data_IF_311965301564
#
_entry.id   IF_311965301564
#
_cell.length_a   1.000
_cell.length_b   1.000
_cell.length_c   1.000
_cell.angle_alpha   90.00
_cell.angle_beta   90.00
_cell.angle_gamma   90.00
#
_symmetry.space_group_name_H-M   'P 1'
#
loop_
_entity.id
_entity.type
_entity.pdbx_description
1 polymer ?
#
# COMPACT_ATOMS: atom_id res chain seq x y z
N UNK A 1 -5.26 -18.83 8.06
CA UNK A 1 -4.83 -20.61 7.56
C UNK A 1 -4.43 -20.53 6.04
N UNK A 2 -3.58 -21.01 5.66
CA UNK A 2 -2.57 -21.51 4.71
C UNK A 2 -3.55 -21.81 3.06
N UNK A 3 -3.14 -21.46 2.25
CA UNK A 3 -3.80 -21.72 1.28
C UNK A 3 -3.06 -23.11 0.98
N UNK A 4 -3.78 -24.49 1.01
CA UNK A 4 -3.28 -25.87 1.19
C UNK A 4 -3.50 -26.24 -0.19
N UNK A 5 -3.84 -25.37 -1.14
CA UNK A 5 -3.84 -25.70 -2.44
C UNK A 5 -2.13 -25.29 -3.19
N UNK A 6 -1.74 -24.13 -2.74
CA UNK A 6 -0.91 -23.91 -2.92
C UNK A 6 0.56 -24.52 -2.32
N UNK A 7 0.45 -24.79 -1.32
CA UNK A 7 1.50 -25.94 -0.95
C UNK A 7 1.71 -27.45 -1.29
N UNK A 8 0.03 -27.77 -1.85
CA UNK A 8 0.18 -28.91 -2.42
C UNK A 8 0.57 -28.90 -4.42
N UNK A 9 0.29 -28.00 -4.93
CA UNK A 9 0.77 -27.66 -6.03
C UNK A 9 2.37 -27.09 -6.50
N UNK A 10 2.53 -26.51 -5.33
CA UNK A 10 4.14 -26.01 -5.41
C UNK A 10 5.24 -27.14 -4.77
N UNK A 11 4.77 -28.16 -3.86
CA UNK A 11 5.79 -29.34 -3.29
C UNK A 11 6.21 -30.17 -4.39
N UNK A 12 7.27 -30.99 -3.87
CA UNK A 12 8.01 -32.29 -4.27
C UNK A 12 6.92 -32.88 -6.04
N UNK A 13 6.06 -34.36 -5.59
CA UNK A 13 5.72 -35.00 -6.83
C UNK A 13 4.69 -34.56 -7.13
N UNK A 14 4.04 -33.98 -6.56
CA UNK A 14 2.33 -33.12 -6.81
C UNK A 14 2.78 -31.93 -7.80
N UNK A 15 3.53 -31.32 -7.33
CA UNK A 15 4.14 -29.82 -8.36
C UNK A 15 4.23 -30.76 -9.83
N UNK A 16 5.03 -32.09 -10.33
CA UNK A 16 4.90 -32.83 -11.30
C UNK A 16 3.79 -33.04 -11.86
N UNK A 17 3.00 -33.06 -11.03
CA UNK A 17 1.32 -34.06 -11.24
C UNK A 17 0.46 -32.72 -11.68
N UNK A 18 0.47 -31.55 -11.10
CA UNK A 18 -0.09 -30.37 -11.19
C UNK A 18 0.15 -29.55 -12.39
N UNK A 19 1.15 -29.95 -12.83
CA UNK A 19 2.07 -29.65 -14.38
C UNK A 19 1.40 -30.09 -15.72
N UNK A 20 1.69 -31.47 -15.37
CA UNK A 20 1.01 -32.63 -16.36
C UNK A 20 -0.48 -32.11 -16.84
N UNK A 21 -1.26 -32.13 -15.37
CA UNK A 21 -2.82 -31.51 -15.29
C UNK A 21 -2.88 -30.25 -15.39
N UNK A 22 -2.18 -29.27 -16.27
CA UNK A 22 -2.28 -28.42 -16.51
C UNK A 22 -2.82 -27.63 -14.97
N UNK A 23 -2.66 -27.80 -14.02
CA UNK A 23 -3.08 -26.91 -12.64
C UNK A 23 -2.97 -25.68 -12.82
N UNK A 24 -3.76 -24.37 -12.10
CA UNK A 24 -3.21 -23.65 -12.08
C UNK A 24 -2.27 -23.39 -10.91
N UNK A 25 -0.71 -23.09 -10.88
CA UNK A 25 0.28 -23.29 -9.69
C UNK A 25 0.76 -21.33 -9.72
N UNK A 26 -0.31 -20.89 -8.72
CA UNK A 26 0.10 -19.51 -8.21
C UNK A 26 1.73 -19.58 -7.74
N UNK A 27 2.35 -18.37 -7.54
CA UNK A 27 3.74 -18.29 -6.84
C UNK A 27 3.94 -18.18 -5.52
N UNK A 28 4.79 -18.40 -5.08
CA UNK A 28 4.75 -18.38 -3.46
C UNK A 28 5.31 -16.93 -3.47
N UNK A 29 4.47 -15.57 -2.80
CA UNK A 29 5.11 -14.60 -3.00
C UNK A 29 5.65 -14.00 -1.51
N UNK A 30 6.83 -13.29 -2.28
CA UNK A 30 8.39 -13.33 -1.65
C UNK A 30 7.68 -12.19 -0.65
N UNK A 31 7.41 -12.07 0.91
CA UNK A 31 6.73 -11.22 1.83
C UNK A 31 8.01 -10.78 2.97
N UNK A 32 8.17 -9.02 2.96
CA UNK A 32 9.30 -8.68 3.93
C UNK A 32 9.62 -9.64 5.00
N UNK A 33 10.57 -9.55 5.83
CA UNK A 33 11.36 -10.22 6.52
C UNK A 33 12.11 -9.18 7.26
N UNK A 34 12.64 -8.47 8.61
CA UNK A 34 13.33 -8.18 9.35
C UNK A 34 15.12 -8.21 8.56
N UNK A 35 15.69 -7.71 7.97
CA UNK A 35 17.37 -7.97 7.67
C UNK A 35 17.51 -8.98 6.07
N UNK A 36 16.54 -9.06 5.48
CA UNK A 36 16.02 -9.22 3.89
C UNK A 36 16.60 -8.01 2.95
N UNK A 37 17.62 -8.23 2.59
CA UNK A 37 17.62 -7.33 1.10
C UNK A 37 16.49 -6.77 0.62
N UNK A 38 16.46 -5.40 0.02
CA UNK A 38 15.85 -4.95 -0.78
C UNK A 38 15.13 -5.87 -1.91
N UNK A 39 16.01 -6.09 -2.67
CA UNK A 39 16.08 -6.96 -3.98
C UNK A 39 17.13 -7.96 -3.79
N UNK A 40 16.68 -9.49 -4.38
CA UNK A 40 17.64 -9.98 -4.72
C UNK A 40 18.20 -10.30 -5.79
N UNK A 41 18.92 -9.45 -6.63
CA UNK A 41 19.81 -9.29 -7.90
C UNK A 41 19.45 -8.06 -8.16
N UNK A 42 19.97 -7.65 -9.78
CA UNK A 42 20.42 -6.20 -10.15
C UNK A 42 18.89 -5.80 -10.30
N UNK A 43 18.83 -4.17 -10.58
CA UNK A 43 17.84 -3.27 -10.87
C UNK A 43 18.34 -3.39 -13.02
N UNK A 44 17.32 -2.86 -13.47
CA UNK A 44 17.60 -2.07 -14.12
C UNK A 44 16.81 -0.95 -14.55
N UNK A 45 17.46 -0.11 -14.81
CA UNK A 45 16.65 1.38 -15.16
C UNK A 45 16.45 1.60 -16.55
N UNK A 46 15.82 1.71 -17.06
CA UNK A 46 15.28 1.99 -18.60
C UNK A 46 14.86 4.00 -18.24
N UNK A 47 15.31 4.27 -19.65
CA UNK A 47 14.78 5.76 -19.64
C UNK A 47 16.13 7.05 -20.62
N UNK A 48 15.53 8.17 -20.74
CA UNK A 48 16.22 9.17 -21.12
C UNK A 48 16.14 10.34 -20.44
N UNK A 49 17.23 10.90 -20.38
CA UNK A 49 16.89 12.30 -19.62
C UNK A 49 17.24 12.06 -18.09
N UNK A 50 17.35 13.81 -17.22
CA UNK A 50 17.93 14.18 -15.98
C UNK A 50 17.05 12.59 -14.90
N UNK A 51 16.03 13.38 -15.43
CA UNK A 51 15.12 11.94 -14.34
C UNK A 51 15.49 10.79 -14.35
N UNK A 52 16.04 10.48 -15.48
CA UNK A 52 15.97 8.07 -15.57
C UNK A 52 17.41 8.07 -14.90
N UNK A 53 18.52 9.49 -15.11
CA UNK A 53 19.96 9.04 -14.29
C UNK A 53 19.70 9.18 -12.73
N UNK A 54 19.20 10.74 -12.21
CA UNK A 54 18.97 10.46 -11.14
C UNK A 54 18.09 8.99 -10.38
N UNK A 55 17.11 8.46 -11.26
CA UNK A 55 16.54 7.71 -9.89
C UNK A 55 18.15 6.24 -10.46
N UNK A 56 18.99 6.27 -11.66
CA UNK A 56 19.49 5.30 -11.46
C UNK A 56 21.08 5.29 -10.50
N UNK A 57 21.50 7.06 -10.30
CA UNK A 57 22.06 7.06 -9.43
C UNK A 57 21.20 6.73 -7.52
N UNK A 58 20.37 7.18 -7.48
CA UNK A 58 19.89 6.99 -6.60
C UNK A 58 19.58 5.48 -5.66
N UNK A 59 18.84 4.68 -6.83
CA UNK A 59 19.50 2.69 -6.63
C UNK A 59 20.58 2.55 -6.38
N UNK A 60 21.79 3.20 -7.04
CA UNK A 60 23.32 2.49 -7.15
C UNK A 60 23.85 3.18 -5.36
N UNK A 61 22.85 4.57 -4.78
CA UNK A 61 23.80 4.83 -3.87
C UNK A 61 24.28 4.19 -2.63
N UNK A 62 25.08 4.51 -2.03
CA UNK A 62 25.88 3.12 -1.36
C UNK A 62 25.01 3.89 -0.08
N UNK A 63 24.67 2.58 0.68
CA UNK A 63 24.04 2.92 2.18
C UNK A 63 25.31 3.33 3.16
N UNK A 64 24.55 4.71 3.61
CA UNK A 64 25.61 5.42 4.89
C UNK A 64 25.93 6.19 4.16
N UNK A 65 25.69 7.13 2.92
CA UNK A 65 25.78 8.53 1.77
C UNK A 65 24.98 9.24 2.21
N UNK A 66 25.53 10.59 2.05
CA UNK A 66 24.64 11.65 2.28
C UNK A 66 23.50 11.73 1.67
N UNK A 67 22.41 12.16 2.14
CA UNK A 67 20.68 11.76 1.38
C UNK A 67 20.34 12.44 0.35
N UNK A 68 21.05 13.44 -0.12
CA UNK A 68 20.78 13.54 -1.82
C UNK A 68 22.49 14.26 -2.50
N UNK A 69 23.15 14.47 -3.75
CA UNK A 69 24.43 15.24 -3.83
C UNK A 69 23.73 16.52 -3.74
N UNK A 70 22.58 16.99 -3.78
CA UNK A 70 21.61 18.56 -4.06
C UNK A 70 21.25 18.92 -2.88
N UNK A 71 21.08 18.37 -1.73
CA UNK A 71 20.92 18.69 0.29
C UNK A 71 21.84 19.45 1.00
N UNK A 72 22.05 20.63 1.28
CA UNK A 72 22.73 21.08 2.32
C UNK A 72 23.46 20.12 3.05
N UNK A 73 24.91 19.94 3.33
CA UNK A 73 26.02 19.34 4.21
C UNK A 73 25.26 19.13 5.53
N UNK A 74 24.33 19.37 6.01
CA UNK A 74 23.83 19.48 7.17
C UNK A 74 22.66 18.00 7.38
N UNK A 75 22.44 17.49 6.29
CA UNK A 75 21.41 16.50 6.30
C UNK A 75 21.74 15.21 6.63
N UNK A 76 21.56 14.78 7.83
CA UNK A 76 21.79 13.40 8.95
C UNK A 76 21.85 12.67 7.48
N UNK A 77 23.36 11.79 7.16
CA UNK A 77 23.77 10.33 6.57
C UNK A 77 22.57 9.39 6.61
N UNK A 78 21.91 9.14 5.51
CA UNK A 78 20.95 8.07 5.48
C UNK A 78 21.55 6.72 5.68
N UNK A 79 21.57 5.73 6.65
CA UNK A 79 22.11 4.91 6.96
C UNK A 79 21.76 3.52 6.48
N UNK A 80 21.10 3.45 5.72
CA UNK A 80 20.57 2.20 4.76
C UNK A 80 20.01 3.28 3.37
N UNK A 81 21.21 3.29 2.76
CA UNK A 81 20.78 3.72 1.29
C UNK A 81 20.19 2.37 0.00
N UNK A 82 20.68 2.48 -0.84
CA UNK A 82 19.80 1.41 -1.71
C UNK A 82 20.79 0.15 -1.88
N UNK A 83 22.08 0.44 -2.54
CA UNK A 83 23.45 -0.05 -2.52
C UNK A 83 22.89 -1.23 -3.73
N UNK A 84 22.27 -1.02 -4.44
CA UNK A 84 21.88 -2.17 -5.63
C UNK A 84 22.95 -2.14 -6.70
N UNK A 85 23.29 -3.14 -7.60
CA UNK A 85 23.44 -2.98 -8.53
C UNK A 85 22.94 -2.62 -9.60
N UNK A 86 22.70 -1.54 -10.35
CA UNK A 86 22.41 -0.67 -11.33
C UNK A 86 22.50 -1.10 -12.61
N UNK A 87 21.98 -1.79 -14.05
CA UNK A 87 21.92 -1.54 -15.05
C UNK A 87 21.59 -0.63 -15.66
N UNK A 88 22.35 0.07 -16.45
CA UNK A 88 21.33 1.27 -18.04
C UNK A 88 20.50 0.73 -18.80
N UNK A 89 21.43 -0.81 -19.52
CA UNK A 89 20.68 -1.19 -19.99
C UNK A 89 20.90 -3.00 -20.17
N UNK A 90 19.93 -3.19 -21.01
CA UNK A 90 19.41 -5.26 -21.12
C UNK A 90 20.90 -5.47 -21.07
N UNK A 91 21.02 -6.75 -20.39
CA UNK A 91 22.47 -7.04 -20.50
C UNK A 91 21.93 -8.62 -20.67
N UNK A 92 22.87 -9.05 -21.45
CA UNK A 92 22.67 -10.69 -21.52
C UNK A 92 23.21 -11.68 -20.90
N UNK A 93 21.90 -12.62 -20.49
CA UNK A 93 22.25 -13.64 -19.94
C UNK A 93 22.27 -13.16 -18.05
N UNK A 94 21.80 -11.64 -18.16
CA UNK A 94 21.02 -10.84 -16.50
C UNK A 94 20.18 -11.09 -16.47
N UNK A 95 19.65 -11.68 -15.14
CA UNK A 95 18.38 -12.03 -14.58
C UNK A 95 17.90 -10.69 -13.96
N UNK A 96 17.38 -10.05 -14.09
CA UNK A 96 16.68 -8.63 -13.15
C UNK A 96 15.81 -9.04 -11.64
N UNK A 97 16.23 -8.67 -10.85
CA UNK A 97 15.38 -8.28 -9.40
C UNK A 97 14.04 -7.77 -9.76
N UNK A 98 14.50 -6.56 -10.44
CA UNK A 98 13.84 -5.22 -10.89
C UNK A 98 13.69 -4.70 -12.23
N UNK A 99 12.86 -3.64 -12.93
CA UNK A 99 12.77 -3.12 -13.93
C UNK A 99 12.00 -1.67 -13.51
N UNK A 100 12.83 -0.58 -13.38
CA UNK A 100 12.33 0.63 -13.92
C UNK A 100 12.32 1.66 -15.34
N UNK A 101 11.34 1.31 -15.60
CA UNK A 101 10.93 2.43 -16.55
C UNK A 101 10.44 3.97 -15.96
N UNK A 102 11.87 4.99 -16.23
CA UNK A 102 11.16 6.24 -15.80
C UNK A 102 10.57 6.80 -17.01
N UNK A 103 9.59 7.46 -17.59
CA UNK A 103 9.43 7.96 -18.69
C UNK A 103 8.39 9.57 -18.11
N UNK A 104 9.18 10.27 -17.57
CA UNK A 104 9.00 11.73 -16.99
C UNK A 104 9.04 12.21 -18.49
N UNK A 105 9.76 12.03 -19.37
CA UNK A 105 9.96 13.10 -20.58
C UNK A 105 9.28 12.73 -21.68
N UNK A 106 8.40 11.74 -21.42
CA UNK A 106 7.33 11.22 -22.72
C UNK A 106 6.73 12.39 -23.23
N UNK A 107 6.65 12.74 -24.57
CA UNK A 107 5.62 13.81 -24.64
C UNK A 107 5.36 13.56 -26.42
N UNK A 108 5.55 12.28 -26.69
CA UNK A 108 4.71 11.92 -28.35
C UNK A 108 4.48 10.05 -27.98
N UNK A 109 3.69 9.41 -28.71
CA UNK A 109 3.14 8.07 -27.80
C UNK A 109 4.49 7.02 -28.46
N UNK A 110 5.24 7.71 -29.88
CA UNK A 110 6.17 6.75 -30.09
C UNK A 110 7.46 6.88 -29.47
N UNK A 111 7.51 7.81 -28.28
CA UNK A 111 8.85 7.84 -27.47
C UNK A 111 8.36 6.89 -26.26
N UNK A 112 7.57 5.89 -26.55
CA UNK A 112 7.48 4.81 -25.43
C UNK A 112 8.04 3.58 -26.32
N UNK A 113 8.29 3.58 -27.60
CA UNK A 113 8.38 2.08 -27.70
C UNK A 113 10.33 1.66 -27.83
N UNK A 114 11.29 2.95 -27.43
CA UNK A 114 12.36 2.57 -26.73
C UNK A 114 12.83 2.13 -25.87
N UNK A 115 12.26 2.32 -24.46
CA UNK A 115 12.33 2.03 -23.19
C UNK A 115 11.54 0.92 -23.20
N UNK A 116 9.90 0.60 -23.42
CA UNK A 116 9.61 -0.32 -23.67
C UNK A 116 10.12 -1.89 -24.57
N UNK A 117 10.33 -1.95 -25.70
CA UNK A 117 11.06 -2.77 -26.08
C UNK A 117 12.34 -3.01 -25.44
N UNK A 118 13.08 -1.93 -24.73
CA UNK A 118 14.17 -2.73 -23.94
C UNK A 118 13.72 -3.34 -22.69
N UNK A 119 12.78 -2.81 -22.19
CA UNK A 119 12.47 -3.63 -20.80
C UNK A 119 12.01 -5.27 -21.51
N UNK A 120 11.14 -5.37 -22.75
CA UNK A 120 10.35 -6.68 -23.15
C UNK A 120 11.44 -7.37 -23.51
N UNK A 121 12.59 -7.31 -23.92
CA UNK A 121 13.74 -8.14 -23.54
C UNK A 121 14.01 -8.92 -22.36
N UNK A 122 13.46 -8.20 -21.40
CA UNK A 122 14.51 -9.11 -20.19
C UNK A 122 13.08 -9.66 -19.41
N UNK A 123 11.80 -9.48 -19.66
CA UNK A 123 10.54 -9.94 -18.68
C UNK A 123 10.50 -11.46 -18.74
N UNK A 124 11.13 -12.28 -19.66
CA UNK A 124 10.98 -13.67 -20.04
C UNK A 124 12.20 -14.07 -18.90
N UNK A 125 13.11 -13.39 -18.67
CA UNK A 125 14.25 -13.47 -17.78
C UNK A 125 13.86 -12.98 -16.23
N UNK A 126 13.19 -12.23 -15.84
CA UNK A 126 12.48 -11.71 -14.38
C UNK A 126 12.91 -12.47 -13.44
N UNK A 127 13.65 -12.48 -12.01
CA UNK A 127 13.50 -13.12 -11.20
C UNK A 127 11.94 -13.47 -10.58
N UNK A 128 12.07 -14.51 -9.71
CA UNK A 128 10.23 -14.88 -9.27
C UNK A 128 10.61 -13.89 -8.06
N UNK A 129 8.83 -13.35 -8.16
CA UNK A 129 8.60 -12.19 -7.05
C UNK A 129 9.32 -10.64 -7.71
N UNK A 130 9.77 -10.42 -9.33
CA UNK A 130 10.66 -9.39 -9.45
C UNK A 130 9.62 -7.81 -9.49
N UNK A 131 10.12 -7.11 -9.46
CA UNK A 131 8.89 -5.84 -9.88
C UNK A 131 9.43 -4.88 -11.21
N UNK A 132 8.20 -4.70 -11.37
CA UNK A 132 8.80 -3.87 -12.32
C UNK A 132 7.59 -2.43 -12.40
N UNK A 133 7.74 -1.64 -12.12
CA UNK A 133 8.25 -0.16 -11.61
C UNK A 133 8.19 1.09 -12.85
N UNK A 134 6.84 1.73 -13.07
CA UNK A 134 6.94 2.87 -14.58
C UNK A 134 7.38 4.18 -13.26
N UNK A 135 7.85 4.87 -13.70
CA UNK A 135 8.10 6.63 -12.99
C UNK A 135 7.10 7.64 -13.95
N UNK A 136 6.24 8.16 -14.04
CA UNK A 136 5.84 9.00 -15.01
C UNK A 136 5.00 10.12 -14.22
N UNK A 137 4.77 11.04 -15.52
CA UNK A 137 3.64 12.08 -15.19
C UNK A 137 2.45 11.85 -15.68
N UNK A 138 1.45 12.76 -14.57
CA UNK A 138 0.14 12.13 -14.80
C UNK A 138 -0.29 13.40 -16.52
N UNK A 139 -1.04 12.56 -17.08
CA UNK A 139 -2.17 13.98 -17.94
C UNK A 139 -2.78 14.48 -17.68
N UNK A 140 -2.34 15.70 -18.04
CA UNK A 140 -3.60 16.83 -17.66
C UNK A 140 -4.84 17.38 -18.78
N UNK A 141 -5.29 17.97 -18.48
CA UNK A 141 -6.39 18.40 -19.33
C UNK A 141 -5.90 20.01 -20.47
N UNK A 142 -4.49 20.80 -19.48
CA UNK A 142 -4.10 21.77 -20.19
C UNK A 142 -3.06 21.61 -21.18
N UNK A 143 -2.42 20.35 -21.42
CA UNK A 143 -1.58 19.56 -22.31
C UNK A 143 -2.45 19.63 -23.86
N UNK A 144 -0.59 19.77 -24.70
CA UNK A 144 -1.12 19.17 -25.86
C UNK A 144 -1.42 17.77 -25.98
N UNK A 145 -2.38 17.41 -26.83
CA UNK A 145 -2.96 16.33 -26.93
C UNK A 145 -2.05 15.34 -27.15
N UNK A 146 -1.09 15.23 -27.84
CA UNK A 146 0.07 14.26 -27.94
C UNK A 146 0.84 13.88 -26.16
N UNK A 147 1.07 14.42 -25.91
CA UNK A 147 1.69 14.36 -24.37
C UNK A 147 0.25 13.88 -23.96
N UNK A 148 -0.80 14.69 -23.50
CA UNK A 148 -1.54 13.94 -22.46
C UNK A 148 -1.85 12.55 -23.01
N UNK A 149 -2.09 12.31 -24.31
CA UNK A 149 -2.04 10.69 -24.86
C UNK A 149 -0.28 10.17 -24.44
N UNK A 150 0.33 10.49 -24.61
CA UNK A 150 1.18 9.78 -24.44
C UNK A 150 1.42 9.58 -22.52
N UNK A 151 1.42 10.37 -21.95
CA UNK A 151 1.39 9.98 -20.28
C UNK A 151 -0.07 9.04 -19.83
N UNK A 152 -1.17 9.47 -20.17
CA UNK A 152 -2.32 8.52 -20.75
C UNK A 152 -1.63 6.85 -20.70
N UNK A 153 -1.50 6.78 -22.26
CA UNK A 153 -0.55 5.10 -22.37
C UNK A 153 -0.15 4.46 -21.83
N UNK A 154 0.78 5.64 -20.86
CA UNK A 154 1.88 4.88 -19.83
C UNK A 154 1.04 3.89 -18.84
N UNK A 155 -0.37 4.51 -18.29
CA UNK A 155 -1.06 3.80 -17.22
C UNK A 155 -1.54 2.70 -17.88
N UNK A 156 -2.46 2.41 -18.77
CA UNK A 156 -2.71 1.48 -19.69
C UNK A 156 -1.53 0.06 -19.96
N UNK A 157 -0.73 0.77 -20.64
CA UNK A 157 0.60 0.14 -20.89
C UNK A 157 1.00 -0.91 -19.16
N UNK A 158 1.16 -0.05 -18.22
CA UNK A 158 1.76 -0.47 -16.81
C UNK A 158 0.40 -1.46 -16.77
N UNK A 159 -0.74 -1.43 -16.40
CA UNK A 159 -1.65 -2.32 -16.10
C UNK A 159 -1.96 -3.42 -17.59
N UNK A 160 -1.72 -3.00 -18.28
CA UNK A 160 -1.40 -4.40 -19.26
C UNK A 160 -0.38 -5.32 -18.91
N UNK A 161 1.08 -4.45 -18.76
CA UNK A 161 2.44 -5.10 -18.40
C UNK A 161 1.87 -6.37 -16.91
N UNK A 162 1.38 -5.64 -16.27
CA UNK A 162 1.42 -6.47 -14.78
C UNK A 162 0.55 -7.98 -14.76
N UNK A 163 -0.20 -7.70 -15.47
CA UNK A 163 -1.40 -8.71 -16.05
C UNK A 163 -0.41 -9.94 -16.87
N UNK A 164 0.28 -9.31 -17.52
CA UNK A 164 1.30 -10.58 -18.26
C UNK A 164 2.60 -10.64 -17.55
N UNK A 165 3.08 -10.32 -16.38
CA UNK A 165 3.81 -10.89 -15.47
C UNK A 165 3.55 -12.08 -14.81
N UNK A 166 4.63 -12.91 -14.52
CA UNK A 166 4.70 -14.15 -14.13
C UNK A 166 5.34 -14.32 -12.79
N UNK A 167 5.57 -15.69 -12.39
CA UNK A 167 6.28 -15.91 -11.12
C UNK A 167 6.07 -15.08 -9.58
N UNK A 168 4.52 -14.26 -9.61
CA UNK A 168 4.47 -13.60 -8.86
C UNK A 168 5.33 -12.21 -8.56
N UNK A 169 5.71 -11.73 -9.72
CA UNK A 169 5.92 -10.25 -10.43
C UNK A 169 5.05 -9.54 -10.13
N UNK A 170 5.24 -8.47 -10.15
CA UNK A 170 4.26 -7.45 -9.32
C UNK A 170 4.41 -6.01 -10.29
N UNK A 171 3.43 -5.28 -11.39
CA UNK A 171 3.96 -4.13 -11.83
C UNK A 171 3.00 -3.03 -11.42
N UNK A 172 3.75 -1.93 -10.69
CA UNK A 172 3.11 -0.85 -10.25
C UNK A 172 3.94 0.66 -10.66
N UNK A 173 3.28 1.56 -10.85
CA UNK A 173 3.52 2.90 -11.30
C UNK A 173 3.56 3.98 -10.20
N UNK A 174 4.48 5.14 -10.04
CA UNK A 174 5.02 5.84 -9.42
C UNK A 174 4.93 7.44 -10.52
N UNK A 175 3.40 8.13 -9.99
CA UNK A 175 2.70 8.81 -10.86
C UNK A 175 3.00 10.22 -10.41
N UNK A 176 4.22 10.69 -11.02
CA UNK A 176 4.50 12.15 -10.44
C UNK A 176 4.30 13.21 -10.68
N UNK A 177 3.91 14.38 -9.31
CA UNK A 177 3.04 15.36 -9.95
C UNK A 177 4.12 16.29 -11.09
N UNK A 178 3.82 17.24 -11.89
CA UNK A 178 4.78 17.93 -12.82
C UNK A 178 4.73 18.94 -11.59
N UNK A 179 6.44 19.38 -11.56
CA UNK A 179 7.23 20.05 -10.74
C UNK A 179 7.77 19.17 -9.69
N UNK A 180 7.70 18.16 -9.47
CA UNK A 180 8.04 17.55 -8.42
C UNK A 180 9.48 16.71 -8.48
N UNK A 181 10.27 17.04 -8.03
CA UNK A 181 11.90 16.01 -8.21
C UNK A 181 11.46 14.65 -8.04
N UNK A 182 11.73 13.57 -9.18
CA UNK A 182 12.03 12.24 -8.57
C UNK A 182 12.90 11.52 -7.59
N UNK A 183 13.58 12.84 -6.87
CA UNK A 183 14.00 12.21 -5.74
C UNK A 183 13.56 12.91 -4.79
N UNK A 184 12.52 13.44 -4.85
CA UNK A 184 11.45 13.93 -3.53
C UNK A 184 11.28 12.50 -2.65
N UNK A 185 11.29 12.92 -1.02
CA UNK A 185 10.99 12.10 -0.33
C UNK A 185 9.59 11.13 -0.46
N UNK A 186 8.73 11.82 -0.84
CA UNK A 186 7.29 10.52 -1.26
C UNK A 186 7.60 9.63 -2.88
N UNK A 187 8.19 10.40 -3.34
CA UNK A 187 8.83 9.73 -4.65
C UNK A 187 9.84 8.45 -4.14
N UNK A 188 11.29 8.72 -3.60
CA UNK A 188 11.91 7.76 -3.28
C UNK A 188 11.12 6.72 -1.93
N UNK A 189 10.30 6.54 -1.52
CA UNK A 189 9.38 6.06 -0.40
C UNK A 189 8.58 5.48 -1.08
N UNK A 190 7.74 5.53 -2.34
CA UNK A 190 6.66 5.04 -2.99
C UNK A 190 7.51 4.01 -3.87
N UNK A 191 8.53 4.26 -4.58
CA UNK A 191 9.77 3.73 -5.10
C UNK A 191 10.22 2.57 -4.49
N UNK A 192 10.05 2.88 -3.34
CA UNK A 192 11.32 1.59 -2.33
C UNK A 192 10.05 0.50 -1.76
N UNK A 193 9.24 1.64 -1.29
CA UNK A 193 7.23 0.44 -1.33
C UNK A 193 7.66 -0.53 -2.42
N UNK A 194 7.17 -0.06 -3.51
CA UNK A 194 7.16 -1.09 -4.59
C UNK A 194 8.37 -1.98 -5.52
N UNK A 195 9.55 -1.52 -5.04
CA UNK A 195 10.58 -2.10 -5.56
C UNK A 195 10.64 -3.48 -4.12
N UNK A 196 10.18 -3.30 -3.03
CA UNK A 196 10.24 -3.99 -2.03
C UNK A 196 9.42 -5.36 -2.15
N UNK A 197 9.45 -6.37 -0.55
CA UNK A 197 9.09 -7.32 -0.40
C UNK A 197 7.82 -6.61 0.28
N UNK A 198 7.28 -5.82 0.73
CA UNK A 198 6.33 -5.35 1.51
C UNK A 198 5.16 -4.90 0.28
N UNK A 199 5.47 -4.97 -1.02
CA UNK A 199 4.61 -4.45 -2.04
C UNK A 199 3.94 -5.57 -2.37
N UNK A 200 4.35 -6.88 -1.42
CA UNK A 200 3.71 -8.66 -2.08
C UNK A 200 2.23 -8.50 -3.22
N UNK A 201 1.63 -7.66 -2.34
CA UNK A 201 -0.15 -7.78 -2.90
C UNK A 201 -0.30 -6.77 -3.33
N UNK A 202 0.33 -5.49 -4.16
CA UNK A 202 0.03 -4.29 -4.48
C UNK A 202 0.56 -4.50 -5.96
N UNK A 203 -0.24 -4.88 -7.17
CA UNK A 203 -0.25 -5.12 -7.92
C UNK A 203 -1.08 -3.91 -8.89
N UNK A 204 -0.56 -3.59 -10.16
CA UNK A 204 -1.55 -3.08 -11.15
C UNK A 204 -1.88 -1.72 -10.51
N UNK A 205 -1.23 -1.06 -9.85
CA UNK A 205 -1.54 0.39 -9.13
C UNK A 205 -0.75 1.61 -9.46
N UNK A 206 -1.20 2.69 -9.50
CA UNK A 206 -1.13 3.72 -9.91
C UNK A 206 -0.62 4.68 -8.60
N UNK A 207 -0.30 4.93 -8.14
CA UNK A 207 0.41 6.09 -6.94
C UNK A 207 0.82 7.17 -7.23
N UNK A 208 -0.08 7.92 -6.81
CA UNK A 208 0.29 9.60 -7.00
C UNK A 208 1.17 10.23 -6.28
N UNK A 209 2.34 10.96 -6.67
CA UNK A 209 3.07 12.09 -5.26
C UNK A 209 2.88 12.92 -5.36
N UNK A 210 2.16 14.14 -4.99
CA UNK A 210 1.52 15.47 -5.04
C UNK A 210 2.65 16.61 -5.22
N UNK A 211 3.73 16.45 -4.13
CA UNK A 211 4.42 17.15 -3.68
C UNK A 211 5.91 16.95 -3.34
N UNK A 212 6.72 17.65 -3.11
CA UNK A 212 8.34 17.06 -2.60
C UNK A 212 8.04 16.95 -0.79
N UNK A 213 6.68 16.79 -0.34
CA UNK A 213 6.67 16.75 1.10
C UNK A 213 7.02 15.23 1.71
N UNK A 214 7.54 15.49 2.77
CA UNK A 214 8.01 14.12 3.65
C UNK A 214 9.11 13.93 3.83
N UNK A 215 9.50 13.26 4.93
CA UNK A 215 10.63 13.19 5.45
C UNK A 215 11.54 11.57 5.55
N UNK A 216 12.45 11.29 5.23
CA UNK A 216 13.32 9.96 4.39
C UNK A 216 13.29 10.15 6.04
N UNK A 217 13.19 8.56 6.36
CA UNK A 217 13.78 7.26 7.71
C UNK A 217 15.11 7.77 7.40
N UNK A 218 16.10 7.71 8.96
CA UNK A 218 16.95 7.26 8.87
C UNK A 218 17.49 5.80 9.46
N UNK A 219 16.37 5.45 9.51
CA UNK A 219 16.12 3.73 9.38
C UNK A 219 15.39 3.46 9.03
N UNK A 220 15.48 2.49 7.65
CA UNK A 220 14.42 1.92 6.75
C UNK A 220 13.40 1.05 7.25
N UNK A 221 14.01 0.00 7.96
CA UNK A 221 13.29 -1.02 8.67
C UNK A 221 13.00 -0.56 9.99
N UNK A 222 12.98 0.58 10.30
CA UNK A 222 11.95 1.12 11.62
C UNK A 222 11.73 2.77 11.12
N UNK A 223 10.90 3.38 9.90
CA UNK A 223 10.26 4.22 9.21
C UNK A 223 9.47 4.75 10.31
N UNK A 224 9.04 4.28 11.15
CA UNK A 224 7.92 4.94 12.15
C UNK A 224 8.20 5.36 13.69
N UNK A 225 9.25 4.96 14.06
CA UNK A 225 10.73 5.23 14.94
C UNK A 225 9.81 6.48 15.81
N UNK A 226 9.88 6.46 16.32
CA UNK A 226 9.45 7.63 17.74
C UNK A 226 7.76 8.07 17.46
N UNK A 227 7.16 7.09 16.43
CA UNK A 227 5.41 7.79 16.15
C UNK A 227 4.77 7.36 17.15
N UNK A 228 3.58 7.78 17.65
CA UNK A 228 2.49 7.01 18.52
C UNK A 228 0.98 6.87 17.46
N UNK A 229 0.92 5.60 17.41
CA UNK A 229 -0.27 5.34 16.26
C UNK A 229 -1.28 4.55 16.61
N UNK A 230 -2.68 5.00 16.89
CA UNK A 230 -3.71 4.18 17.33
C UNK A 230 -4.52 3.29 15.93
N UNK A 231 -4.79 2.34 16.35
CA UNK A 231 -5.50 1.24 15.21
C UNK A 231 -6.36 0.95 15.83
N UNK A 232 -7.73 0.85 15.23
CA UNK A 232 -8.79 0.28 15.47
C UNK A 232 -9.21 -0.80 15.46
N UNK A 233 -9.99 -1.47 15.76
CA UNK A 233 -10.14 -2.90 15.40
C UNK A 233 -9.19 -3.64 15.67
N UNK A 234 -8.05 -3.67 16.59
CA UNK A 234 -6.65 -4.46 16.36
C UNK A 234 -6.88 -5.71 16.96
N UNK A 235 -8.02 -6.34 17.86
CA UNK A 235 -7.73 -7.12 18.33
C UNK A 235 -7.45 -8.65 17.66
N UNK A 236 -7.93 -8.80 16.49
CA UNK A 236 -7.74 -9.74 15.48
C UNK A 236 -7.85 -9.20 14.12
N UNK A 237 -7.16 -10.08 13.34
CA UNK A 237 -7.28 -10.25 11.73
C UNK A 237 -6.48 -9.21 11.44
N UNK A 238 -7.02 -8.59 10.12
CA UNK A 238 -6.11 -6.81 9.41
C UNK A 238 -5.83 -6.24 10.41
N UNK A 239 -6.68 -5.94 11.35
CA UNK A 239 -6.03 -4.73 12.88
C UNK A 239 -4.83 -5.02 13.45
N UNK A 240 -4.76 -6.23 13.69
CA UNK A 240 -4.16 -7.30 15.04
C UNK A 240 -2.56 -7.28 14.08
N UNK A 241 -2.52 -7.25 12.56
CA UNK A 241 -1.84 -6.93 11.46
C UNK A 241 -1.15 -6.05 11.35
N UNK A 242 -1.96 -4.99 11.77
CA UNK A 242 -1.39 -3.32 11.01
C UNK A 242 -0.75 -3.25 12.48
N UNK A 243 -1.31 -3.25 13.96
CA UNK A 243 -0.70 -3.03 14.91
C UNK A 243 1.28 -4.12 15.19
N UNK A 244 1.10 -5.11 14.53
CA UNK A 244 2.20 -5.59 14.70
C UNK A 244 3.57 -5.35 13.31
N UNK A 245 2.23 -4.50 12.33
CA UNK A 245 3.83 -4.32 11.40
C UNK A 245 4.60 -2.89 11.34
N UNK A 246 2.89 -1.87 12.66
CA UNK A 246 3.55 -0.50 12.94
C UNK A 246 4.85 -0.43 13.99
N UNK A 247 4.54 -1.07 14.92
CA UNK A 247 5.38 -2.13 15.96
C UNK A 247 6.69 -1.89 15.43
N UNK A 248 6.61 -3.33 14.71
CA UNK A 248 8.53 -3.80 14.00
C UNK A 248 8.98 -2.28 13.13
N UNK A 249 7.80 -1.72 12.45
CA UNK A 249 8.69 -0.29 11.92
C UNK A 249 9.00 0.68 12.81
N UNK A 250 8.78 0.53 14.06
CA UNK A 250 9.03 1.43 15.36
C UNK A 250 7.70 2.37 16.03
N UNK A 251 6.93 1.90 15.63
CA UNK A 251 5.46 2.70 16.27
C UNK A 251 5.25 1.95 17.92
N UNK A 252 4.99 3.47 18.53
CA UNK A 252 4.41 2.59 19.40
C UNK A 252 3.14 2.67 19.64
N UNK A 253 2.40 1.35 19.83
CA UNK A 253 0.99 1.47 19.34
C UNK A 253 -0.17 1.28 20.21
N UNK A 254 -1.77 1.88 20.05
CA UNK A 254 -2.24 2.03 20.57
C UNK A 254 -3.42 0.93 20.39
N UNK A 255 -3.90 -0.29 20.98
CA UNK A 255 -4.55 -1.04 20.06
C UNK A 255 -5.68 -0.69 20.58
N UNK A 256 -7.36 -0.49 20.06
CA UNK A 256 -8.60 -0.26 19.88
C UNK A 256 -9.49 -1.19 19.28
N UNK A 257 -10.33 -1.67 20.32
CA UNK A 257 -11.34 -2.38 20.28
C UNK A 257 -12.42 -2.33 21.05
N UNK A 258 -13.77 -3.20 20.99
CA UNK A 258 -14.97 -2.99 21.55
C UNK A 258 -14.60 -4.04 23.14
N UNK A 259 -15.08 -3.70 24.25
CA UNK A 259 -14.72 -4.37 25.34
C UNK A 259 -14.87 -5.98 25.20
N UNK A 260 -15.75 -6.87 24.60
CA UNK A 260 -16.07 -7.45 24.21
C UNK A 260 -14.96 -8.31 23.53
N UNK A 261 -13.96 -7.99 23.15
CA UNK A 261 -12.89 -8.35 22.32
C UNK A 261 -11.43 -8.35 23.15
N UNK A 262 -12.06 -7.68 24.62
CA UNK A 262 -11.00 -7.10 25.32
C UNK A 262 -10.02 -8.29 25.64
N UNK A 263 -10.07 -9.68 26.14
CA UNK A 263 -8.69 -10.25 26.00
C UNK A 263 -7.85 -10.62 24.93
N UNK A 264 -8.68 -10.99 23.15
CA UNK A 264 -7.27 -11.05 21.74
C UNK A 264 -6.82 -9.42 22.05
N UNK A 265 -7.54 -8.42 22.47
CA UNK A 265 -6.82 -6.93 22.29
C UNK A 265 -5.76 -7.10 23.41
N UNK A 266 -5.90 -7.64 24.45
CA UNK A 266 -5.01 -7.56 25.12
C UNK A 266 -3.34 -8.20 24.72
N UNK A 267 -4.48 -9.67 24.25
CA UNK A 267 -3.03 -10.80 23.64
C UNK A 267 -2.09 -9.51 22.17
N UNK A 268 -3.12 -8.45 21.45
CA UNK A 268 -2.27 -7.77 20.69
C UNK A 268 -1.67 -6.53 21.02
N UNK A 269 -1.82 -6.04 22.27
CA UNK A 269 -1.66 -4.94 22.92
C UNK A 269 0.07 -5.52 23.01
N UNK A 270 -0.04 -6.45 24.23
CA UNK A 270 1.20 -7.22 24.85
C UNK A 270 2.00 -7.60 23.79
N UNK A 271 1.58 -8.15 22.60
CA UNK A 271 2.43 -8.70 21.84
C UNK A 271 3.29 -7.85 21.02
N UNK A 272 2.65 -6.54 20.68
CA UNK A 272 3.68 -5.36 20.31
C UNK A 272 3.62 -4.58 21.14
N UNK A 273 4.20 -4.38 22.36
CA UNK A 273 4.83 -3.72 23.64
C UNK A 273 4.26 -2.77 23.76
N UNK A 274 3.01 -2.91 23.04
CA UNK A 274 1.65 -1.65 23.11
C UNK A 274 0.90 -0.73 24.21
N UNK A 275 -0.44 -0.21 24.13
CA UNK A 275 -1.75 -0.24 25.20
C UNK A 275 -2.55 -0.54 24.46
N UNK A 276 -3.37 -1.46 25.55
CA UNK A 276 -5.12 -1.46 24.97
C UNK A 276 -5.86 -0.16 25.18
N UNK A 277 -6.95 0.22 24.37
CA UNK A 277 -7.88 0.83 24.78
C UNK A 277 -9.45 -0.20 24.64
N UNK A 278 -10.49 -0.37 24.87
CA UNK A 278 -11.28 -0.73 25.12
C UNK A 278 -12.65 0.37 24.38
N UNK A 279 -13.25 0.61 23.87
CA UNK A 279 -13.80 1.45 23.17
C UNK A 279 -14.61 1.03 22.29
N UNK A 280 -15.74 1.18 21.77
CA UNK A 280 -16.78 1.18 21.06
C UNK A 280 -16.72 2.55 20.24
N UNK A 281 -15.78 2.34 18.65
CA UNK A 281 -15.50 3.44 17.86
C UNK A 281 -16.80 4.45 17.88
N UNK A 282 -17.76 3.91 17.49
CA UNK A 282 -19.35 4.57 17.08
C UNK A 282 -20.17 5.41 18.82
N UNK A 283 -19.27 5.31 19.95
CA UNK A 283 -19.33 6.07 21.00
C UNK A 283 -19.35 7.79 20.82
N UNK A 284 -20.29 8.66 21.06
CA UNK A 284 -20.07 10.22 21.22
C UNK A 284 -18.68 10.67 21.49
N UNK A 285 -18.52 10.00 22.16
CA UNK A 285 -16.57 10.33 23.04
C UNK A 285 -15.42 9.63 22.34
N UNK A 286 -15.59 8.84 21.43
CA UNK A 286 -14.50 7.95 21.24
C UNK A 286 -13.69 8.95 20.56
N UNK A 287 -13.55 9.62 19.99
CA UNK A 287 -12.06 10.55 19.69
C UNK A 287 -11.37 11.18 20.82
N UNK A 288 -12.36 11.61 21.86
CA UNK A 288 -11.71 12.36 22.85
C UNK A 288 -10.73 11.38 23.85
N UNK A 289 -11.48 10.11 23.98
CA UNK A 289 -10.81 8.83 24.58
C UNK A 289 -9.92 8.49 24.00
N UNK A 290 -9.73 8.41 22.71
CA UNK A 290 -8.36 7.75 22.10
C UNK A 290 -7.26 9.05 21.95
N UNK A 291 -7.61 10.29 21.81
CA UNK A 291 -6.71 11.38 21.85
C UNK A 291 -6.62 11.06 23.57
N UNK A 292 -7.22 11.17 24.44
CA UNK A 292 -6.80 11.65 26.24
C UNK A 292 -6.00 10.09 26.86
N UNK A 293 -6.33 9.13 26.01
CA UNK A 293 -5.32 7.94 26.06
C UNK A 293 -3.87 7.85 25.50
N UNK A 294 -3.75 8.28 23.95
CA UNK A 294 -2.40 8.67 23.57
C UNK A 294 -1.58 9.39 24.16
N UNK A 295 -2.20 10.69 25.00
CA UNK A 295 -1.75 11.67 25.66
C UNK A 295 -1.09 11.25 26.56
N UNK A 296 -2.12 10.84 27.30
CA UNK A 296 -2.08 9.88 29.62
C UNK A 296 -0.50 8.64 28.78
N UNK A 297 -0.54 8.31 27.96
CA UNK A 297 0.14 7.18 27.95
C UNK A 297 1.70 7.62 27.15
N UNK A 298 1.50 8.25 26.06
CA UNK A 298 2.84 8.58 25.38
C UNK A 298 3.07 9.92 24.84
N UNK A 299 2.09 10.52 25.53
CA UNK A 299 2.43 12.41 25.60
C UNK A 299 2.11 12.61 24.11
N UNK A 300 1.73 11.99 22.93
CA UNK A 300 1.37 12.51 21.76
C UNK A 300 0.65 11.54 20.95
N UNK A 301 0.37 11.62 19.82
CA UNK A 301 -0.54 11.14 18.66
C UNK A 301 0.01 11.80 17.27
N UNK A 302 0.39 10.54 16.71
CA UNK A 302 0.94 11.03 15.09
C UNK A 302 -0.06 10.31 14.04
N UNK A 303 -0.44 9.38 14.03
CA UNK A 303 -1.32 8.25 13.46
C UNK A 303 -2.28 7.44 13.74
N UNK A 304 -3.40 7.42 13.17
CA UNK A 304 -4.77 7.30 13.27
C UNK A 304 -5.25 6.18 12.43
N UNK A 305 -5.12 5.00 12.37
CA UNK A 305 -5.68 3.84 11.24
C UNK A 305 -7.27 3.35 11.59
N UNK A 306 -7.66 3.79 10.85
CA UNK A 306 -9.51 3.50 10.90
C UNK A 306 -9.70 1.72 9.94
N UNK A 307 -9.25 0.92 11.01
CA UNK A 307 -9.33 -0.17 10.34
C UNK A 307 -10.87 -0.85 11.04
N UNK A 308 -11.25 -0.32 12.03
CA UNK A 308 -12.65 -1.08 12.94
C UNK A 308 -13.96 -1.03 11.34
N UNK A 309 -14.26 -2.31 10.97
CA UNK A 309 -15.57 -2.10 10.35
C UNK A 309 -16.05 -3.36 9.84
N UNK A 310 -17.52 -3.35 10.01
CA UNK A 310 -18.44 -4.64 9.72
C UNK A 310 -18.95 -5.08 8.33
N UNK A 311 -19.44 -6.59 8.37
CA UNK A 311 -20.31 -6.27 7.29
C UNK A 311 -22.25 -6.69 8.04
N UNK A 312 -22.83 -6.49 6.95
CA UNK A 312 -24.40 -7.04 6.77
C UNK A 312 -24.83 -7.27 5.67
N UNK A 313 -24.08 -8.55 5.06
CA UNK A 313 -24.86 -8.51 3.64
C UNK A 313 -26.25 -9.15 3.50
N UNK A 314 -27.12 -8.58 2.73
CA UNK A 314 -28.97 -8.46 2.79
C UNK A 314 -28.47 -7.82 1.28
N UNK A 315 -29.56 -8.81 0.15
CA UNK A 315 -29.98 -8.01 -1.25
C UNK A 315 -30.61 -6.43 -0.75
N UNK A 316 -30.71 -5.62 -1.02
CA UNK A 316 -31.18 -4.27 -1.16
C UNK A 316 -32.64 -4.15 -0.52
N UNK A 317 -33.56 -5.25 -1.47
CA UNK A 317 -34.86 -5.09 -1.43
C UNK A 317 -35.50 -5.99 0.41
N UNK A 318 -34.47 -6.54 0.62
CA UNK A 318 -34.54 -7.17 1.76
C UNK A 318 -33.68 -6.88 2.87
N UNK A 319 -33.00 -5.74 3.02
CA UNK A 319 -32.22 -4.95 3.92
C UNK A 319 -33.23 -4.02 4.78
N UNK A 320 -32.79 -4.37 6.22
CA UNK A 320 -33.26 -3.65 7.12
C UNK A 320 -33.10 -2.58 7.89
N UNK A 321 -33.16 -1.34 8.30
CA UNK A 321 -32.67 -0.58 8.97
C UNK A 321 -31.38 -0.81 9.84
N UNK A 322 -31.49 -1.50 10.55
CA UNK A 322 -30.56 -1.81 12.15
C UNK A 322 -29.26 -2.22 10.79
N UNK A 323 -29.39 -2.77 10.02
CA UNK A 323 -27.94 -3.64 8.93
C UNK A 323 -27.87 -2.49 8.30
N UNK A 324 -28.82 -2.04 7.88
CA UNK A 324 -28.19 -0.66 6.80
C UNK A 324 -27.47 0.35 7.96
N UNK A 325 -27.66 0.82 9.28
CA UNK A 325 -27.42 2.19 9.78
C UNK A 325 -26.17 1.62 10.92
N UNK A 326 -26.17 0.06 11.11
CA UNK A 326 -25.11 -0.30 12.12
C UNK A 326 -24.11 -0.19 10.87
N UNK A 327 -23.99 -0.47 9.93
CA UNK A 327 -22.70 -0.38 8.66
C UNK A 327 -22.29 0.58 8.94
N UNK A 328 -23.12 1.44 8.63
CA UNK A 328 -22.73 3.46 8.15
C UNK A 328 -21.96 3.67 9.59
N UNK A 329 -22.51 3.65 10.20
CA UNK A 329 -22.40 3.94 12.30
C UNK A 329 -21.17 3.13 12.24
N UNK A 330 -20.33 2.30 12.21
CA UNK A 330 -19.04 1.77 12.33
C UNK A 330 -17.89 2.04 11.23
N UNK A 331 -18.71 2.09 10.12
CA UNK A 331 -17.57 2.05 8.82
C UNK A 331 -17.05 3.27 8.21
N UNK A 332 -17.96 4.63 8.73
CA UNK A 332 -17.62 5.85 7.84
C UNK A 332 -18.33 6.98 9.27
N UNK A 333 -19.56 6.66 10.08
CA UNK A 333 -19.83 8.05 10.46
C UNK A 333 -18.81 7.90 11.86
N UNK A 334 -18.68 7.09 12.73
CA UNK A 334 -17.38 6.59 13.15
C UNK A 334 -16.14 7.43 13.18
N UNK A 335 -15.66 7.22 12.08
CA UNK A 335 -14.34 7.90 11.15
C UNK A 335 -14.72 8.96 11.53
N UNK A 336 -15.67 9.85 10.48
CA UNK A 336 -15.78 11.15 10.64
C UNK A 336 -16.39 11.92 11.82
N UNK A 337 -16.28 11.40 12.97
CA UNK A 337 -16.49 12.21 14.23
C UNK A 337 -15.09 12.26 15.06
N UNK A 338 -14.65 10.78 15.07
CA UNK A 338 -13.11 10.98 15.68
C UNK A 338 -12.35 11.66 15.01
N UNK A 339 -12.43 12.05 13.18
CA UNK A 339 -11.58 12.79 12.95
C UNK A 339 -12.09 14.13 12.79
N UNK A 340 -13.52 14.92 13.49
CA UNK A 340 -13.98 15.82 13.68
C UNK A 340 -13.08 16.04 15.14
N UNK A 341 -12.64 15.27 16.05
CA UNK A 341 -11.84 15.67 17.68
C UNK A 341 -10.64 15.90 17.50
N UNK A 342 -9.64 14.68 16.35
CA UNK A 342 -8.75 15.00 15.96
C UNK A 342 -7.82 15.96 15.69
N UNK A 343 -8.75 16.52 14.29
CA UNK A 343 -8.19 17.88 13.59
C UNK A 343 -8.95 19.23 14.58
N UNK A 344 -9.73 19.08 15.29
CA UNK A 344 -9.60 20.40 15.70
C UNK A 344 -9.45 20.59 17.79
N UNK A 345 -8.17 19.39 17.91
CA UNK A 345 -7.87 19.25 18.97
C UNK A 345 -7.18 19.94 19.35
N UNK A 346 -5.81 20.36 18.19
CA UNK A 346 -4.47 20.87 18.58
C UNK A 346 -3.61 19.93 18.85
N UNK A 347 -3.71 18.94 19.21
CA UNK A 347 -2.98 17.93 19.83
C UNK A 347 -2.44 16.72 18.26
N UNK A 348 -3.06 17.18 17.04
CA UNK A 348 -2.82 16.15 16.31
C UNK A 348 -2.29 16.81 15.24
N UNK A 349 -1.57 17.67 15.42
CA UNK A 349 -0.45 18.61 14.34
C UNK A 349 0.68 18.53 13.96
N UNK A 350 1.90 17.92 14.12
CA UNK A 350 2.54 16.95 14.24
C UNK A 350 2.90 16.12 12.88
N UNK A 351 2.70 17.24 11.59
CA UNK A 351 2.72 15.54 10.91
C UNK A 351 1.77 14.45 10.66
N UNK A 352 0.23 15.17 11.39
CA UNK A 352 -0.39 14.08 10.93
C UNK A 352 -0.77 13.10 10.26
N UNK A 353 -0.97 11.79 10.26
CA UNK A 353 -1.10 10.62 9.54
C UNK A 353 -2.66 9.98 9.49
N UNK A 354 -3.58 9.99 8.91
CA UNK A 354 -5.05 9.08 8.93
C UNK A 354 -4.71 7.90 7.56
N UNK A 355 -4.82 6.42 8.24
CA UNK A 355 -4.77 6.09 7.19
C UNK A 355 -6.64 5.10 7.63
N UNK A 356 -7.03 5.28 6.36
CA UNK A 356 -8.57 4.43 6.28
C UNK A 356 -8.37 3.26 5.06
N UNK A 357 -9.47 2.40 6.24
CA UNK A 357 -10.05 0.68 5.51
C UNK A 357 -10.74 1.15 4.35
N UNK A 358 -10.49 1.06 3.04
CA UNK A 358 -11.64 1.66 2.33
C UNK A 358 -11.96 -0.27 1.58
N UNK A 359 -12.45 -0.28 0.28
CA UNK A 359 -12.45 -1.94 0.24
C UNK A 359 -12.79 -1.86 -1.65
N UNK A 360 -12.07 -2.93 -2.36
CA UNK A 360 -12.71 -2.90 -3.53
C UNK A 360 -14.24 -2.93 -4.09
N UNK A 361 -14.97 -3.36 -2.99
CA UNK A 361 -16.39 -3.42 -2.88
C UNK A 361 -17.06 -1.82 -3.02
N UNK A 362 -16.13 -0.89 -2.44
CA UNK A 362 -16.74 0.55 -2.23
C UNK A 362 -16.13 1.60 -3.54
N UNK A 363 -15.57 0.71 -4.22
CA UNK A 363 -14.81 1.07 -5.83
C UNK A 363 -16.16 0.32 -6.85
N UNK A 364 -16.27 -0.64 -6.81
CA UNK A 364 -16.80 -1.36 -8.11
C UNK A 364 -18.31 -1.60 -7.47
N UNK A 365 -18.81 -1.73 -6.59
CA UNK A 365 -19.91 -2.50 -5.70
C UNK A 365 -19.70 -3.93 -5.87
N UNK A 366 -20.93 -4.22 -5.15
CA UNK A 366 -20.93 -6.32 -4.34
C UNK A 366 -22.18 -6.39 -4.84
N UNK A 367 -22.36 -7.64 -4.99
CA UNK A 367 -23.95 -8.20 -4.49
C UNK A 367 -24.23 -8.52 -3.10
N UNK A 368 -25.22 -7.52 -2.85
CA UNK A 368 -25.76 -8.14 -1.18
C UNK A 368 -24.78 -7.17 -0.45
N UNK A 369 -24.16 -6.33 -1.11
CA UNK A 369 -22.59 -5.08 -0.33
C UNK A 369 -23.81 -3.63 -0.68
N UNK A 370 -24.64 -3.27 -0.89
CA UNK A 370 -25.07 -2.19 -0.95
C UNK A 370 -24.72 -0.93 0.32
N UNK A 371 -24.98 -1.59 2.11
CA UNK A 371 -24.41 -0.66 2.68
C UNK A 371 -23.06 -0.75 3.01
N UNK A 372 -22.35 -1.99 2.64
CA UNK A 372 -20.75 -2.02 2.73
C UNK A 372 -20.06 -1.38 1.66
N UNK A 373 -20.95 -1.36 0.40
CA UNK A 373 -19.78 -0.26 -1.08
C UNK A 373 -20.43 1.15 -0.29
N UNK A 374 -22.07 1.46 0.31
CA UNK A 374 -21.72 2.50 0.41
C UNK A 374 -21.03 3.23 1.35
N UNK A 375 -20.91 2.33 2.49
CA UNK A 375 -19.62 2.59 3.46
C UNK A 375 -18.16 3.01 2.99
N UNK A 376 -18.02 1.87 2.22
CA UNK A 376 -16.46 1.98 2.05
C UNK A 376 -15.93 2.84 0.93
N UNK A 377 -17.15 3.46 -0.51
CA UNK A 377 -17.11 4.35 -1.50
C UNK A 377 -17.36 5.46 -0.13
N UNK A 378 -17.96 5.69 0.61
CA UNK A 378 -17.80 6.94 1.80
C UNK A 378 -16.17 7.23 2.39
N UNK A 379 -16.12 5.91 2.68
CA UNK A 379 -14.19 6.46 3.45
C UNK A 379 -13.43 6.51 2.23
N UNK A 380 -13.49 6.29 1.16
CA UNK A 380 -12.57 6.78 -0.27
C UNK A 380 -13.38 8.67 -0.27
N UNK A 381 -14.49 8.59 -0.19
CA UNK A 381 -15.02 10.72 -0.42
C UNK A 381 -14.30 10.93 0.98
N UNK A 382 -14.16 10.55 1.91
CA UNK A 382 -13.53 10.87 3.78
C UNK A 382 -12.43 11.38 3.33
N UNK A 383 -11.84 10.39 3.01
CA UNK A 383 -10.02 10.76 2.66
C UNK A 383 -9.64 11.55 2.11
N UNK A 384 -10.12 11.43 0.91
CA UNK A 384 -10.05 12.84 0.05
C UNK A 384 -10.09 13.97 0.39
N UNK A 385 -11.62 14.41 0.73
CA UNK A 385 -11.70 15.80 1.40
C UNK A 385 -11.30 16.36 2.55
N UNK A 386 -10.51 14.79 4.02
CA UNK A 386 -9.96 15.25 4.85
C UNK A 386 -8.62 15.55 4.31
N UNK A 387 -7.78 15.29 3.06
CA UNK A 387 -6.49 15.19 2.98
C UNK A 387 -6.25 17.14 2.61
N UNK A 388 -6.57 17.81 2.22
CA UNK A 388 -6.15 18.63 2.57
C UNK A 388 -5.94 19.59 3.79
N UNK A 389 -6.95 19.12 4.40
CA UNK A 389 -6.87 20.00 5.89
C UNK A 389 -5.65 19.67 6.32
N UNK A 390 -5.08 18.32 6.09
CA UNK A 390 -3.94 18.05 6.67
C UNK A 390 -2.80 18.73 6.25
N UNK A 391 -2.66 19.32 5.12
CA UNK A 391 -1.59 19.45 4.17
C UNK A 391 -0.96 20.62 4.97
N UNK A 392 -1.39 21.91 5.69
CA UNK A 392 -1.07 22.75 5.68
C UNK A 392 -0.03 22.48 7.41
N UNK A 393 -0.33 21.01 8.29
CA UNK A 393 0.47 20.49 9.04
C UNK A 393 1.30 19.91 8.43
N UNK A 394 2.02 19.36 7.38
CA UNK A 394 2.71 18.66 6.68
C UNK A 394 1.91 16.86 6.88
N UNK A 395 0.56 16.86 7.15
CA UNK A 395 -0.05 15.88 7.37
C UNK A 395 -0.55 15.57 6.24
N UNK A 396 -1.47 13.72 5.82
CA UNK A 396 -1.74 13.42 4.95
C UNK A 396 -2.97 12.45 5.81
N UNK A 397 -4.10 12.46 4.36
CA UNK A 397 -5.08 11.59 4.65
C UNK A 397 -4.99 10.16 3.76
N UNK A 398 -4.80 9.25 3.77
CA UNK A 398 -4.90 8.07 2.90
C UNK A 398 -5.53 6.89 3.19
N UNK A 399 -5.65 6.13 1.99
CA UNK A 399 -6.79 4.96 2.39
C UNK A 399 -6.34 3.71 1.51
N UNK A 400 -6.57 2.15 1.92
CA UNK A 400 -6.80 1.01 1.61
C UNK A 400 -7.46 0.79 1.27
N UNK A 401 -8.09 0.18 0.49
CA UNK A 401 -8.81 -0.94 -0.53
C UNK A 401 -8.61 -2.48 -0.46
N UNK A 402 -8.31 -3.08 0.52
CA UNK A 402 -8.05 -4.60 0.05
C UNK A 402 -8.92 -5.29 -0.45
N UNK A 403 -8.54 -6.01 -1.48
CA UNK A 403 -9.28 -7.19 -2.31
C UNK A 403 -9.60 -8.38 -1.55
N UNK A 404 -9.67 -9.07 -2.04
CA UNK A 404 -9.74 -10.86 -1.35
C UNK A 404 -8.43 -10.87 -0.86
N UNK A 405 -8.24 -11.28 0.82
CA UNK A 405 -7.79 -11.44 1.93
C UNK A 405 -7.78 -12.46 2.70
N UNK A 406 -7.28 -13.76 2.90
CA UNK A 406 -7.37 -14.40 4.20
C UNK A 406 -7.24 -14.10 5.25
N UNK A 407 -8.90 -14.13 5.53
CA UNK A 407 -8.96 -13.64 7.06
C UNK A 407 -9.90 -14.85 7.68
N UNK A 408 -10.47 -14.73 8.97
CA UNK A 408 -11.51 -15.55 9.64
C UNK A 408 -12.98 -15.19 8.85
N UNK A 409 -12.79 -13.78 7.93
CA UNK A 409 -14.23 -13.51 7.83
C UNK A 409 -14.53 -14.13 6.56
N UNK A 410 -13.76 -14.25 5.59
CA UNK A 410 -13.48 -15.38 4.52
C UNK A 410 -13.41 -16.47 4.52
N UNK A 411 -12.98 -17.10 5.32
CA UNK A 411 -13.21 -18.39 5.69
C UNK A 411 -14.57 -18.93 5.93
N UNK A 412 -15.54 -18.06 6.18
CA UNK A 412 -16.88 -17.89 5.85
C UNK A 412 -17.61 -18.42 4.91
N UNK A 413 -16.80 -17.96 3.64
CA UNK A 413 -17.63 -17.63 2.49
C UNK A 413 -17.75 -19.54 1.48
N UNK A 414 -18.71 -19.75 1.32
CA UNK A 414 -18.83 -21.02 0.53
C UNK A 414 -17.31 -21.41 -0.08
N UNK A 415 -17.18 -22.62 -0.09
CA UNK A 415 -15.70 -23.58 -0.47
C UNK A 415 -15.74 -23.12 -2.10
N UNK A 416 -16.14 -22.75 -3.08
CA UNK A 416 -16.40 -23.26 -4.49
C UNK A 416 -16.38 -21.58 -4.51
N UNK A 417 -17.13 -20.61 -4.28
CA UNK A 417 -17.11 -19.35 -4.28
C UNK A 417 -16.18 -18.51 -4.05
N UNK A 418 -15.25 -18.90 -2.75
CA UNK A 418 -14.31 -18.68 -1.81
C UNK A 418 -12.96 -19.04 -3.26
N UNK A 419 -12.51 -20.22 -3.38
CA UNK A 419 -11.68 -20.76 -4.43
C UNK A 419 -11.84 -19.61 -5.84
N UNK A 420 -13.03 -19.00 -6.50
CA UNK A 420 -13.27 -18.35 -7.57
C UNK A 420 -12.55 -17.51 -7.24
N UNK A 421 -13.01 -16.94 -6.17
CA UNK A 421 -12.67 -15.49 -5.82
C UNK A 421 -11.23 -15.17 -5.34
N UNK A 422 -10.71 -16.01 -4.90
CA UNK A 422 -8.88 -16.00 -4.53
C UNK A 422 -8.23 -16.33 -5.74
N UNK A 423 -8.72 -16.60 -6.92
CA UNK A 423 -8.43 -16.70 -8.27
C UNK A 423 -8.42 -15.62 -9.65
N UNK A 424 -9.36 -14.91 -9.37
CA UNK A 424 -9.85 -13.71 -9.95
C UNK A 424 -8.52 -12.36 -9.93
N UNK A 425 -7.91 -12.59 -9.78
CA UNK A 425 -6.37 -11.73 -9.66
C UNK A 425 -5.55 -12.10 -10.67
N UNK A 426 -4.35 -11.22 -10.50
CA UNK A 426 -3.32 -11.46 -11.82
C UNK A 426 -1.82 -12.49 -10.96
N UNK A 427 -2.01 -12.55 -9.66
CA UNK A 427 -1.48 -12.96 -8.43
C UNK A 427 -1.92 -14.42 -8.18
N UNK A 428 -3.20 -15.24 -8.89
CA UNK A 428 -3.99 -16.28 -9.09
C UNK A 428 -4.20 -16.70 -7.13
N UNK A 429 -4.08 -15.65 -6.33
CA UNK A 429 -4.00 -15.91 -4.77
C UNK A 429 -4.79 -14.92 -4.00
N UNK A 430 -4.93 -15.68 -2.47
CA UNK A 430 -5.64 -14.07 -1.73
C UNK A 430 -4.58 -13.25 -1.31
N UNK A 431 -5.09 -12.57 -0.40
CA UNK A 431 -3.46 -11.89 0.00
C UNK A 431 -3.66 -12.06 1.83
N UNK A 432 -2.89 -11.75 2.14
CA UNK A 432 -2.81 -12.16 3.35
C UNK A 432 -3.11 -10.87 4.17
N UNK A 433 -2.97 -10.57 5.76
CA UNK A 433 -3.24 -9.34 6.35
C UNK A 433 -1.93 -9.12 6.51
N UNK A 434 -0.74 -9.28 6.57
CA UNK A 434 0.39 -8.51 6.04
C UNK A 434 0.26 -7.82 5.13
N UNK A 435 -0.01 -8.24 4.01
CA UNK A 435 -0.17 -7.22 2.46
C UNK A 435 -0.96 -5.98 2.56
N UNK A 436 -1.77 -5.89 3.55
CA UNK A 436 -2.89 -4.44 3.72
C UNK A 436 -1.84 -4.01 4.63
N UNK A 437 -1.34 -4.81 6.24
CA UNK A 437 -0.53 -3.83 6.95
C UNK A 437 0.77 -3.28 6.48
N UNK A 438 1.76 -3.67 5.32
CA UNK A 438 2.29 -2.79 4.72
C UNK A 438 2.42 -1.83 4.24
N UNK A 439 1.00 -1.95 3.02
CA UNK A 439 0.77 -0.56 2.97
C UNK A 439 0.23 0.29 2.97
N UNK A 440 -0.36 0.05 5.34
CA UNK A 440 -1.10 0.99 5.29
C UNK A 440 0.31 1.50 6.51
N UNK A 441 1.13 0.47 6.87
CA UNK A 441 2.62 1.14 7.45
C UNK A 441 3.48 2.14 6.60
N UNK A 442 3.14 1.87 5.27
CA UNK A 442 3.85 2.96 4.30
C UNK A 442 3.28 4.33 3.80
N UNK A 443 2.06 4.45 3.78
CA UNK A 443 0.81 5.56 4.23
C UNK A 443 0.90 6.17 5.66
N UNK A 444 1.93 5.62 6.68
CA UNK A 444 1.48 5.85 7.90
C UNK A 444 2.74 7.02 7.90
N UNK A 445 3.77 6.23 7.05
CA UNK A 445 5.38 6.83 7.13
C UNK A 445 5.74 8.11 7.22
N UNK A 446 6.29 8.98 7.98
CA UNK A 446 6.93 10.31 8.10
C UNK A 446 6.60 10.76 6.00
N UNK A 447 7.74 9.36 5.65
CA UNK A 447 8.71 9.67 4.03
C UNK A 447 7.29 9.88 2.87
N UNK A 448 6.03 9.20 2.64
CA UNK A 448 4.79 8.92 2.62
C UNK A 448 4.15 10.16 2.56
N UNK A 449 4.69 11.81 3.38
CA UNK A 449 3.98 13.06 3.43
C UNK A 449 3.68 13.86 1.77
N UNK A 450 4.16 13.27 0.88
CA UNK A 450 3.72 13.78 -0.72
C UNK A 450 2.97 12.97 -1.04
N UNK A 451 2.13 11.41 -0.83
CA UNK A 451 1.03 10.78 -0.56
C UNK A 451 -0.17 11.57 -0.18
N UNK A 452 -1.03 12.30 -0.82
CA UNK A 452 -2.01 13.49 -0.29
C UNK A 452 -3.41 12.85 -0.92
N UNK A 453 -4.22 12.06 -0.35
CA UNK A 453 -5.91 11.86 -0.44
C UNK A 453 -5.87 10.56 -1.58
N UNK A 454 -5.34 9.43 -1.45
CA UNK A 454 -4.77 8.71 -2.15
C UNK A 454 -5.85 7.07 -1.62
N UNK A 455 -5.85 6.57 -2.34
CA UNK A 455 -6.68 5.55 -2.32
C UNK A 455 -5.87 3.94 -2.79
N UNK A 456 -4.94 3.33 -2.51
CA UNK A 456 -4.31 2.38 -2.61
C UNK A 456 -4.88 1.12 -2.48
N UNK A 457 -4.89 -0.23 -3.82
CA UNK A 457 -5.55 -1.34 -3.93
C UNK A 457 -4.12 -2.19 -3.65
N UNK A 458 -5.01 -3.17 -2.36
CA UNK A 458 -4.26 -3.92 -2.02
C UNK A 458 -4.77 -5.75 -2.60
N UNK A 459 -4.48 -5.50 -4.23
CA UNK A 459 -5.38 -6.79 -4.35
C UNK A 459 -4.70 -7.95 -5.71
N UNK A 460 -4.16 -7.69 -5.25
CA UNK A 460 -3.19 -8.42 -6.52
C UNK A 460 -3.60 -8.72 -8.01
N UNK A 461 -4.06 -7.15 -8.17
CA UNK A 461 -4.40 -6.88 -9.43
C UNK A 461 -6.18 -7.54 -9.90
N UNK A 462 -6.58 -7.75 -8.63
CA UNK A 462 -7.90 -8.12 -9.29
C UNK A 462 -8.54 -7.34 -10.58
N UNK A 463 -9.58 -7.91 -11.19
CA UNK A 463 -10.18 -7.55 -12.43
C UNK A 463 -11.28 -6.58 -12.29
N UNK A 464 -11.59 -6.34 -11.28
CA UNK A 464 -13.16 -5.76 -10.68
C UNK A 464 -12.67 -4.59 -9.89
N UNK A 465 -12.82 -3.30 -10.67
CA UNK A 465 -12.27 -1.88 -10.89
C UNK A 465 -13.13 -0.45 -11.47
N UNK A 466 -12.99 0.37 -10.92
CA UNK A 466 -13.26 1.67 -11.88
C UNK A 466 -12.13 2.46 -12.25
#
# INVERSE_FOLDING_TARGET
>A
MTDTYLELVNSGLTKKLAAQLGLPRPARLRRHRPGVPLLDGPALVLGRGPDADAVAALLASPAGGPAHPHLDDAAPAVLDGWDLDVHRHPAPDVRYAAVVLVLTDVAHPDDLAGPVLAAASTLKGLRPGGRVVTVHRPATADEAPAVAAARQGVDGLLRSLAKELRGGATGNGVVVADGVPVTAPSVVATLRFFLSARSAFVDGQLLEVDSDAGELPTDWERPLAGRVAVVTGAARGIGAAIADVLARDGATVVAVDVPAAGEQLAATANRVRGTALQLDVTAPDAGERILAHARARHGRLDVVVHNAGITRDKLLANMTPDRWESVLAVNVSAQLRINEVLLTSGDFVDSPRVVALASTSGIAGNRGQTNYAASKGGVIGMVRATAPLLVPFGGTANAVAPGFVETEMTARIPAVTRQVARRLNSLQQGGLPVDVAEAVAFLASPAAGGVVGRTLRVCGQNMVGR
#
